data_IF_711910093759
#
_entry.id   IF_711910093759
#
_cell.length_a   1.000
_cell.length_b   1.000
_cell.length_c   1.000
_cell.angle_alpha   90.00
_cell.angle_beta   90.00
_cell.angle_gamma   90.00
#
_symmetry.space_group_name_H-M   'P 1'
#
loop_
_entity.id
_entity.type
_entity.pdbx_description
1 polymer ?
#
# COMPACT_ATOMS: atom_id res chain seq x y z
N UNK A 1 14.96 4.82 12.78
CA UNK A 1 13.88 3.93 12.73
C UNK A 1 14.34 2.30 13.48
N UNK A 2 13.72 1.48 13.98
CA UNK A 2 14.52 0.33 14.19
C UNK A 2 14.39 -0.48 12.87
N UNK A 3 15.83 -1.13 12.26
CA UNK A 3 15.81 -2.25 11.66
C UNK A 3 14.71 -3.04 11.37
N UNK A 4 14.47 -4.01 11.85
CA UNK A 4 13.15 -4.54 11.56
C UNK A 4 11.89 -4.09 10.95
N UNK A 5 11.47 -3.01 11.76
CA UNK A 5 10.86 -2.15 11.08
C UNK A 5 11.10 -1.32 9.96
N UNK A 6 11.89 -1.21 9.41
CA UNK A 6 12.56 -0.26 8.54
C UNK A 6 12.56 -1.38 7.57
N UNK A 7 13.22 -2.45 7.43
CA UNK A 7 13.05 -3.92 6.38
C UNK A 7 11.78 -3.36 6.11
N UNK A 8 10.72 -4.64 6.85
CA UNK A 8 9.43 -4.58 6.56
C UNK A 8 8.86 -3.02 5.72
N UNK A 9 8.62 -2.35 6.54
CA UNK A 9 8.31 -0.82 5.40
C UNK A 9 8.84 -0.72 4.09
N UNK A 10 10.23 -1.19 3.97
CA UNK A 10 11.20 -1.16 2.37
C UNK A 10 10.08 -2.44 1.59
N UNK A 11 9.34 -3.89 2.62
CA UNK A 11 8.96 -4.70 1.81
C UNK A 11 7.61 -4.23 1.13
N UNK A 12 6.79 -3.26 2.04
CA UNK A 12 5.41 -3.14 1.81
C UNK A 12 5.90 -1.82 0.71
N UNK A 13 6.85 -1.04 0.67
CA UNK A 13 6.79 0.25 -0.05
C UNK A 13 7.31 -0.31 -1.36
N UNK A 14 8.04 -1.01 -1.99
CA UNK A 14 8.47 -1.88 -2.88
C UNK A 14 7.49 -2.53 -3.63
N UNK A 15 6.67 -3.50 -3.13
CA UNK A 15 5.50 -4.16 -3.28
C UNK A 15 4.73 -3.74 -3.41
N UNK A 16 4.15 -3.31 -2.69
CA UNK A 16 2.83 -1.77 -3.44
C UNK A 16 3.41 -0.90 -4.29
N UNK A 17 4.33 -0.14 -4.92
CA UNK A 17 4.49 0.37 -5.96
C UNK A 17 4.87 -0.34 -7.32
N UNK A 18 5.58 -1.96 -7.37
CA UNK A 18 5.44 -2.62 -8.24
C UNK A 18 4.00 -3.59 -8.19
N UNK A 19 3.08 -3.80 -7.35
CA UNK A 19 1.88 -4.30 -7.76
C UNK A 19 1.20 -3.60 -8.17
N UNK A 20 0.73 -2.21 -7.80
CA UNK A 20 -0.40 -1.08 -8.51
C UNK A 20 0.25 -1.56 -9.72
N UNK A 21 1.61 -1.10 -10.56
CA UNK A 21 2.24 -1.00 -12.03
C UNK A 21 1.83 -2.69 -12.64
N UNK A 22 2.19 -3.48 -11.62
CA UNK A 22 1.75 -4.98 -12.00
C UNK A 22 -0.15 -4.91 -12.81
N UNK A 23 -0.82 -4.31 -12.01
CA UNK A 23 -2.13 -4.84 -11.88
C UNK A 23 -2.52 -3.85 -12.85
N UNK A 24 -2.19 -2.46 -13.03
CA UNK A 24 -3.38 -1.31 -13.31
C UNK A 24 -2.58 -1.12 -14.72
N UNK A 25 -1.57 -1.76 -15.20
CA UNK A 25 -0.54 -1.60 -16.54
C UNK A 25 -1.14 -2.88 -17.15
N UNK A 26 -2.39 -3.05 -17.53
CA UNK A 26 -2.83 -4.36 -18.03
C UNK A 26 -4.13 -4.37 -19.15
N UNK A 27 -4.73 -4.94 -19.99
CA UNK A 27 -6.08 -5.04 -20.46
C UNK A 27 -7.15 -4.99 -19.62
N UNK A 28 -7.29 -5.61 -18.31
CA UNK A 28 -7.97 -5.26 -17.72
C UNK A 28 -8.47 -3.92 -17.31
N UNK A 29 -6.91 -3.03 -17.11
CA UNK A 29 -7.05 -1.47 -16.33
C UNK A 29 -6.86 -0.53 -18.16
N UNK A 30 -5.77 -0.34 -17.67
CA UNK A 30 -5.29 1.04 -18.36
C UNK A 30 -5.81 0.65 -20.07
N UNK A 31 -5.41 -0.67 -20.09
CA UNK A 31 -5.61 -1.01 -21.92
C UNK A 31 -6.96 -1.18 -22.43
N UNK A 32 -7.47 -1.11 -21.08
CA UNK A 32 -9.28 -1.53 -21.35
C UNK A 32 -9.89 -0.97 -22.44
N UNK A 33 -10.36 -1.28 -23.29
CA UNK A 33 -11.19 -0.58 -24.13
C UNK A 33 -12.19 0.11 -23.94
N UNK A 34 -13.14 -0.62 -23.07
CA UNK A 34 -14.26 -0.25 -22.29
C UNK A 34 -14.18 0.84 -21.40
N UNK A 35 -13.01 1.11 -20.58
CA UNK A 35 -12.92 2.27 -19.62
C UNK A 35 -12.87 3.75 -20.91
N UNK A 36 -13.66 4.48 -20.18
CA UNK A 36 -13.36 5.97 -20.53
C UNK A 36 -11.64 6.30 -20.48
N UNK A 37 -11.55 7.67 -20.92
CA UNK A 37 -10.48 7.88 -21.32
C UNK A 37 -10.40 8.57 -19.39
N UNK A 38 -11.19 9.40 -18.96
CA UNK A 38 -11.03 9.66 -17.07
C UNK A 38 -11.40 8.41 -16.68
N UNK A 39 -11.45 7.14 -16.52
CA UNK A 39 -11.07 6.08 -15.74
C UNK A 39 -9.40 5.88 -15.54
N UNK A 40 -9.22 5.62 -17.49
CA UNK A 40 -7.88 5.22 -17.51
C UNK A 40 -6.74 6.58 -17.04
N UNK A 41 -7.38 7.87 -16.76
CA UNK A 41 -6.30 8.89 -15.72
C UNK A 41 -6.69 8.82 -14.21
N UNK A 42 -7.82 8.08 -13.77
CA UNK A 42 -7.84 7.62 -12.04
C UNK A 42 -7.00 6.63 -12.01
N UNK A 43 -6.54 5.65 -12.93
CA UNK A 43 -5.80 4.38 -12.81
C UNK A 43 -4.70 4.91 -12.62
N UNK A 44 -4.03 5.67 -13.90
CA UNK A 44 -2.44 5.95 -14.21
C UNK A 44 -2.48 6.71 -12.31
N UNK A 45 -3.10 7.82 -12.30
CA UNK A 45 -3.07 8.59 -10.85
C UNK A 45 -2.73 7.78 -10.04
N UNK A 46 -3.46 6.81 -9.53
CA UNK A 46 -3.22 5.90 -8.50
C UNK A 46 -1.98 4.71 -8.53
N UNK A 47 -1.66 4.64 -9.63
CA UNK A 47 0.17 3.62 -10.09
C UNK A 47 0.77 4.91 -9.66
N UNK A 48 1.05 6.42 -10.20
CA UNK A 48 2.16 7.30 -9.76
C UNK A 48 1.92 7.95 -8.17
N UNK A 49 0.64 7.64 -7.88
CA UNK A 49 0.12 7.64 -6.32
C UNK A 49 1.54 6.68 -5.47
N UNK A 50 0.98 4.77 -5.80
CA UNK A 50 1.68 4.20 -4.87
C UNK A 50 3.24 4.41 -5.04
N UNK A 51 4.03 4.83 -6.32
CA UNK A 51 5.02 4.67 -6.74
C UNK A 51 5.38 6.41 -5.29
N UNK A 52 4.88 7.50 -4.95
CA UNK A 52 5.36 8.37 -4.56
C UNK A 52 4.94 8.01 -3.36
N UNK A 53 3.93 7.34 -3.16
CA UNK A 53 3.85 6.74 -1.72
C UNK A 53 5.26 5.72 -0.81
N UNK A 54 4.98 4.79 -2.04
CA UNK A 54 6.38 3.67 -1.82
C UNK A 54 7.98 4.72 -1.72
N UNK A 55 8.16 5.51 -2.35
CA UNK A 55 9.24 6.58 -2.07
C UNK A 55 9.21 7.02 -0.73
N UNK A 56 8.07 7.81 -0.38
CA UNK A 56 7.95 8.59 0.78
C UNK A 56 8.35 7.39 1.81
N UNK A 57 7.84 6.27 2.12
CA UNK A 57 7.86 5.02 3.21
C UNK A 57 9.30 4.83 3.04
N UNK A 58 9.89 4.49 1.60
CA UNK A 58 11.27 4.30 1.92
C UNK A 58 11.96 5.42 2.62
N UNK A 59 11.83 6.79 2.41
CA UNK A 59 12.82 7.83 3.19
C UNK A 59 12.35 7.80 4.24
N UNK A 60 10.95 8.08 4.94
CA UNK A 60 11.08 8.14 6.71
C UNK A 60 11.42 7.02 6.97
N UNK A 61 11.54 5.32 6.12
CA UNK A 61 11.79 4.32 7.02
C UNK A 61 13.57 4.17 7.09
N UNK A 62 14.37 4.99 6.42
CA UNK A 62 15.93 5.28 6.34
C UNK A 62 16.34 7.05 6.53
N UNK A 63 15.66 7.71 6.66
CA UNK A 63 15.68 8.73 6.98
C UNK A 63 17.25 8.93 8.56
N UNK A 64 18.08 9.33 8.21
CA UNK A 64 19.25 9.78 9.13
C UNK A 64 19.16 10.22 10.20
N UNK A 65 17.94 11.03 10.40
CA UNK A 65 17.70 12.32 11.44
C UNK A 65 16.19 12.62 11.71
N UNK A 66 15.88 13.24 12.69
CA UNK A 66 14.35 13.34 12.93
C UNK A 66 14.20 12.44 14.22
N UNK A 67 13.32 12.84 14.77
CA UNK A 67 12.27 11.79 16.32
C UNK A 67 12.26 10.64 15.28
N UNK A 68 12.67 9.19 16.06
CA UNK A 68 12.45 7.98 15.60
C UNK A 68 10.73 7.58 15.38
N UNK A 69 9.77 8.17 16.38
CA UNK A 69 8.60 8.17 16.47
C UNK A 69 8.32 8.86 15.12
N UNK A 70 8.34 9.74 15.10
CA UNK A 70 7.71 10.64 13.92
C UNK A 70 8.04 10.01 12.50
N UNK A 71 9.26 9.58 12.32
CA UNK A 71 9.48 8.99 10.96
C UNK A 71 8.80 7.43 11.01
N UNK A 72 8.87 6.97 12.33
CA UNK A 72 7.83 5.71 12.09
C UNK A 72 6.41 5.89 11.64
N UNK A 73 5.88 6.55 12.28
CA UNK A 73 4.61 7.06 12.07
C UNK A 73 4.34 7.53 10.76
N UNK A 74 5.39 8.29 10.36
CA UNK A 74 5.45 8.76 8.93
C UNK A 74 5.54 7.78 7.97
N UNK A 75 6.27 6.86 7.95
CA UNK A 75 6.45 5.73 7.26
C UNK A 75 5.39 4.95 7.08
N UNK A 76 4.65 4.63 8.33
CA UNK A 76 3.59 3.70 8.89
C UNK A 76 1.97 4.79 7.61
N UNK A 77 2.28 5.79 7.61
CA UNK A 77 0.79 6.46 7.56
C UNK A 77 1.09 6.83 5.72
N UNK A 78 2.29 6.91 4.93
CA UNK A 78 2.38 6.72 4.02
C UNK A 78 2.55 5.22 3.45
N UNK A 79 2.68 4.15 3.84
CA UNK A 79 2.89 2.99 4.07
C UNK A 79 1.29 2.35 3.70
N UNK A 80 0.62 2.96 4.58
CA UNK A 80 -0.78 2.77 4.64
C UNK A 80 -1.66 3.21 3.81
N UNK A 81 -1.78 4.33 3.99
CA UNK A 81 -2.72 5.17 3.17
C UNK A 81 -3.48 4.73 1.86
N UNK A 82 -2.40 3.88 1.23
CA UNK A 82 -2.85 3.36 -0.15
C UNK A 82 -3.37 2.35 0.00
N UNK A 83 -3.60 1.42 0.92
CA UNK A 83 -4.40 -0.14 1.32
C UNK A 83 -5.75 0.77 2.07
N UNK A 84 -5.95 1.38 2.53
CA UNK A 84 -6.30 2.15 3.70
C UNK A 84 -7.76 2.61 3.00
N UNK A 85 -7.25 3.70 1.43
CA UNK A 85 -8.13 4.43 0.94
C UNK A 85 -8.79 3.25 -0.54
N UNK A 86 -7.93 1.81 -0.75
CA UNK A 86 -8.58 0.98 -1.59
C UNK A 86 -9.51 0.07 -0.70
N UNK A 87 -9.66 -0.32 0.43
CA UNK A 87 -10.17 -0.89 1.12
C UNK A 87 -11.56 0.11 1.40
N UNK A 88 -11.19 1.09 1.44
CA UNK A 88 -12.42 2.35 1.54
C UNK A 88 -12.95 2.40 0.12
N UNK A 89 -12.84 2.22 -0.83
CA UNK A 89 -13.29 2.62 -2.56
C UNK A 89 -14.79 1.28 -2.50
N UNK A 90 -14.49 0.35 -2.00
CA UNK A 90 -15.56 -0.87 -2.16
C UNK A 90 -17.02 -0.01 -2.02
N UNK A 91 -16.58 0.63 -0.92
CA UNK A 91 -18.02 1.47 -0.01
C UNK A 91 -19.07 2.47 -0.75
N UNK A 92 -17.89 2.93 -2.08
CA UNK A 92 -18.70 4.23 -2.68
C UNK A 92 -19.51 3.00 -4.04
N UNK A 93 -20.85 4.16 -4.22
CA UNK A 93 -22.20 3.49 -5.53
C UNK A 93 -21.47 2.57 -6.67
N UNK A 94 -21.57 1.90 -7.31
CA UNK A 94 -20.97 1.17 -7.96
C UNK A 94 -19.48 0.92 -8.46
N UNK A 95 -19.13 0.84 -7.15
CA UNK A 95 -17.36 0.22 -7.64
C UNK A 95 -17.40 -1.44 -7.46
N UNK A 96 -16.64 -1.99 -7.95
CA UNK A 96 -16.04 -3.66 -8.24
C UNK A 96 -14.71 -3.65 -7.73
N UNK A 97 -14.56 -4.81 -7.35
CA UNK A 97 -13.09 -5.13 -7.21
C UNK A 97 -13.10 -6.05 -8.61
N UNK A 98 -13.77 -6.56 -9.44
CA UNK A 98 -13.37 -6.82 -10.75
C UNK A 98 -14.81 -6.41 -11.63
N UNK A 99 -14.27 -5.86 -13.19
CA UNK A 99 -15.64 -5.79 -13.80
C UNK A 99 -15.99 -7.02 -14.36
N UNK A 100 -17.48 -7.23 -14.82
CA UNK A 100 -18.08 -8.62 -14.76
C UNK A 100 -17.59 -9.45 -15.58
N UNK A 101 -16.68 -8.80 -16.54
CA UNK A 101 -16.05 -9.83 -17.95
C UNK A 101 -14.67 -10.51 -17.13
N UNK A 102 -13.76 -9.83 -16.52
CA UNK A 102 -12.89 -10.00 -15.56
C UNK A 102 -13.22 -10.92 -13.89
N UNK A 103 -14.72 -11.20 -13.63
CA UNK A 103 -14.90 -11.81 -12.31
C UNK A 103 -14.68 -13.40 -12.40
N UNK A 104 -13.55 -13.93 -12.64
CA UNK A 104 -13.44 -15.29 -12.80
C UNK A 104 -12.96 -15.60 -11.14
N UNK A 105 -13.06 -17.34 -11.13
CA UNK A 105 -12.83 -18.34 -9.86
C UNK A 105 -11.23 -17.94 -9.45
N UNK A 106 -10.22 -18.14 -10.84
CA UNK A 106 -8.80 -17.45 -10.27
C UNK A 106 -8.69 -16.25 -9.32
N UNK A 107 -9.32 -15.15 -9.40
CA UNK A 107 -9.61 -14.00 -9.21
C UNK A 107 -10.00 -13.83 -8.25
N UNK A 108 -9.98 -15.35 -7.24
CA UNK A 108 -10.20 -15.50 -5.52
C UNK A 108 -9.34 -16.14 -4.85
N UNK A 109 -9.23 -15.95 -3.84
CA UNK A 109 -7.79 -16.28 -2.62
C UNK A 109 -8.95 -17.13 -1.51
N UNK A 110 -9.38 -18.41 -0.90
CA UNK A 110 -9.96 -18.52 0.37
C UNK A 110 -10.94 -18.12 0.18
N UNK A 111 -11.56 -17.64 -0.94
CA UNK A 111 -12.79 -17.09 -1.41
C UNK A 111 -13.15 -15.25 -0.89
N UNK A 112 -11.81 -15.11 -1.13
CA UNK A 112 -12.17 -13.11 -1.12
C UNK A 112 -11.43 -13.38 -2.11
N UNK A 113 -12.29 -12.11 -2.69
CA UNK A 113 -11.50 -11.49 -4.05
C UNK A 113 -9.70 -10.51 -3.68
N UNK A 114 -8.87 -11.24 -4.39
CA UNK A 114 -7.43 -11.32 -4.37
C UNK A 114 -6.96 -9.47 -3.95
N UNK A 115 -7.61 -9.04 -4.47
CA UNK A 115 -7.14 -7.33 -4.23
C UNK A 115 -7.82 -7.08 -2.64
N UNK A 116 -8.91 -7.90 -1.60
CA UNK A 116 -9.01 -7.62 -0.70
C UNK A 116 -7.98 -8.58 -0.25
N UNK A 117 -7.32 -9.38 -0.46
CA UNK A 117 -6.76 -10.24 0.19
C UNK A 117 -5.02 -9.47 0.31
N UNK A 118 -5.12 -8.98 -0.64
CA UNK A 118 -3.62 -7.70 -0.32
C UNK A 118 -4.59 -7.01 0.68
N UNK A 119 -4.96 -6.32 0.34
CA UNK A 119 -5.30 -5.52 1.52
C UNK A 119 -4.96 -5.55 2.84
N UNK A 120 -5.72 -6.61 2.95
CA UNK A 120 -5.39 -7.64 4.36
C UNK A 120 -4.07 -7.71 4.70
N UNK A 121 -3.43 -8.45 3.87
CA UNK A 121 -1.84 -8.57 3.90
C UNK A 121 -0.96 -7.30 4.17
N UNK A 122 -0.68 -6.39 3.49
CA UNK A 122 -0.68 -4.96 3.48
C UNK A 122 -0.42 -4.23 4.92
N UNK A 123 -2.05 -4.14 5.16
CA UNK A 123 -2.36 -3.05 6.47
C UNK A 123 -2.00 -4.30 7.10
N UNK A 124 -2.04 -5.56 6.98
CA UNK A 124 -1.34 -6.45 8.11
C UNK A 124 0.15 -6.28 8.83
N UNK A 125 0.95 -6.57 7.56
CA UNK A 125 2.69 -5.84 7.62
C UNK A 125 3.02 -4.76 7.70
N UNK A 126 1.85 -3.67 7.86
CA UNK A 126 2.28 -2.38 7.88
C UNK A 126 2.08 -2.29 9.41
N UNK A 127 0.67 -2.55 10.25
CA UNK A 127 0.58 -2.93 11.71
C UNK A 127 1.61 -3.78 12.49
N UNK A 128 2.28 -4.66 11.96
CA UNK A 128 3.03 -5.55 12.50
C UNK A 128 5.12 -4.85 12.79
N UNK A 129 4.91 -3.52 11.45
CA UNK A 129 6.11 -2.76 11.53
C UNK A 129 6.18 -2.07 12.20
N UNK A 130 4.75 -1.06 12.62
CA UNK A 130 4.38 -0.53 13.44
C UNK A 130 4.97 -0.79 14.71
N UNK A 131 4.48 -1.87 15.01
CA UNK A 131 4.53 -3.16 16.46
C UNK A 131 5.69 -2.96 16.57
N UNK A 132 6.62 -3.74 15.83
CA UNK A 132 8.16 -3.56 16.17
C UNK A 132 8.75 -2.18 16.48
N UNK A 133 8.63 -1.66 15.64
CA UNK A 133 8.88 0.11 15.97
C UNK A 133 8.44 0.41 16.99
N UNK A 134 7.56 0.55 18.02
CA UNK A 134 7.14 0.75 18.71
C UNK A 134 7.26 -0.02 19.95
N UNK A 135 7.78 -1.41 20.16
CA UNK A 135 8.29 -2.16 20.82
C UNK A 135 9.86 -1.75 21.35
N UNK A 136 10.80 -1.77 20.31
CA UNK A 136 12.04 -1.18 20.57
C UNK A 136 12.03 0.41 20.39
N UNK A 137 11.62 1.87 20.14
CA UNK A 137 11.33 2.68 20.78
C UNK A 137 11.46 2.73 22.23
N UNK A 138 10.26 1.98 22.74
CA UNK A 138 9.63 2.27 24.06
C UNK A 138 10.85 1.59 24.76
N UNK A 139 11.19 0.14 24.28
CA UNK A 139 12.19 -0.15 25.43
C UNK A 139 13.73 0.05 25.54
N UNK A 140 14.22 1.00 24.71
CA UNK A 140 15.49 1.76 24.35
C UNK A 140 15.54 2.94 24.65
N UNK A 141 14.51 3.55 24.53
CA UNK A 141 14.27 4.83 25.10
C UNK A 141 14.63 5.87 23.71
N UNK A 142 14.53 5.89 22.92
CA UNK A 142 15.41 6.24 21.42
C UNK A 142 14.53 7.07 20.89
N UNK A 143 13.77 8.19 21.92
CA UNK A 143 13.67 9.91 21.44
C UNK A 143 14.54 10.71 21.13
N UNK A 144 15.32 10.20 20.36
CA UNK A 144 16.67 11.30 19.93
C UNK A 144 16.35 12.26 18.51
N UNK A 145 16.41 13.44 19.32
CA UNK A 145 16.94 14.55 18.39
C UNK A 145 16.08 15.08 16.85
#
# INVERSE_FOLDING_TARGET
MPLASSLLFSFVAIATALAAHLADYSDTHLFNSAWSGHAKYHAAHTMALSALLGALTLFFSWRPGGDALTNLLAAAGFAGVYWVTQAGAIHYPNTLYFDPEFDLPKNYILGLPAQAMFQIVFLSLTGIGVILGLRTILATGVRTA
#
